data_IF_621819297049
#
_entry.id   IF_621819297049
#
_cell.length_a   1.000
_cell.length_b   1.000
_cell.length_c   1.000
_cell.angle_alpha   90.00
_cell.angle_beta   90.00
_cell.angle_gamma   90.00
#
_symmetry.space_group_name_H-M   'P 1'
#
loop_
_entity.id
_entity.type
_entity.pdbx_description
1 polymer ?
#
# COMPACT_ATOMS: atom_id res chain seq x y z
N UNK A 1 -43.52 -0.99 8.33
CA UNK A 1 -42.91 -1.29 7.90
C UNK A 1 -41.94 -1.27 6.53
N UNK A 2 -42.47 -0.10 5.66
CA UNK A 2 -41.61 0.60 4.51
C UNK A 2 -40.53 1.16 5.13
N UNK A 3 -40.35 1.96 6.36
CA UNK A 3 -39.84 2.85 6.84
C UNK A 3 -38.31 2.07 7.70
N UNK A 4 -38.26 0.66 8.00
CA UNK A 4 -37.32 -0.12 8.04
C UNK A 4 -36.52 -0.39 6.85
N UNK A 5 -36.97 -1.01 6.03
CA UNK A 5 -36.52 -1.00 4.35
C UNK A 5 -35.44 -0.09 3.63
N UNK A 6 -35.81 0.99 4.32
CA UNK A 6 -34.91 1.89 3.66
C UNK A 6 -33.68 2.42 4.47
N UNK A 7 -34.28 2.15 5.96
CA UNK A 7 -33.23 2.92 6.94
C UNK A 7 -31.84 1.53 6.46
N UNK A 8 -31.91 0.13 7.00
CA UNK A 8 -31.30 -1.11 6.10
C UNK A 8 -30.29 -0.75 4.61
N UNK A 9 -30.94 -0.38 3.71
CA UNK A 9 -30.65 -0.50 2.55
C UNK A 9 -29.35 0.96 2.12
N UNK A 10 -29.93 1.86 3.27
CA UNK A 10 -28.71 3.16 3.42
C UNK A 10 -27.60 2.88 4.15
N UNK A 11 -27.67 2.32 5.26
CA UNK A 11 -26.54 1.60 6.48
C UNK A 11 -25.79 0.28 5.14
N UNK A 12 -26.21 -0.32 4.51
CA UNK A 12 -25.63 -1.35 4.01
C UNK A 12 -24.84 -0.48 2.73
N UNK A 13 -25.00 0.63 1.81
CA UNK A 13 -24.72 1.15 0.70
C UNK A 13 -23.28 1.76 1.49
N UNK A 14 -23.78 2.36 2.72
CA UNK A 14 -22.84 3.55 2.88
C UNK A 14 -21.22 2.08 3.68
N UNK A 15 -21.94 1.23 3.91
CA UNK A 15 -21.02 0.27 4.46
C UNK A 15 -20.34 -0.02 2.98
N UNK A 16 -20.61 -0.14 1.60
CA UNK A 16 -20.14 -1.25 0.98
C UNK A 16 -19.21 0.06 -0.18
N UNK A 17 -19.76 1.34 0.32
CA UNK A 17 -18.90 2.81 -0.33
C UNK A 17 -17.78 3.00 0.64
N UNK A 18 -17.92 2.34 2.08
CA UNK A 18 -16.60 2.95 2.99
C UNK A 18 -15.07 1.51 2.68
N UNK A 19 -15.95 0.52 2.08
CA UNK A 19 -15.49 -0.83 2.66
C UNK A 19 -14.31 -0.23 0.99
N UNK A 20 -15.29 0.14 -0.35
CA UNK A 20 -14.60 0.26 -1.14
C UNK A 20 -13.46 1.26 -1.11
N UNK A 21 -13.58 2.55 -0.18
CA UNK A 21 -13.01 3.48 -0.15
C UNK A 21 -11.56 2.94 0.68
N UNK A 22 -11.81 1.74 1.86
CA UNK A 22 -10.79 1.42 2.36
C UNK A 22 -9.38 0.64 1.75
N UNK A 23 -10.45 -0.42 1.04
CA UNK A 23 -9.81 -0.99 -0.08
C UNK A 23 -8.68 -0.37 -1.35
N UNK A 24 -9.11 0.85 -1.87
CA UNK A 24 -8.31 1.72 -2.60
C UNK A 24 -7.41 2.12 -2.16
N UNK A 25 -7.85 2.71 -0.65
CA UNK A 25 -6.39 3.53 -0.24
C UNK A 25 -4.96 2.61 0.15
N UNK A 26 -5.70 1.44 0.69
CA UNK A 26 -4.78 -0.05 1.10
C UNK A 26 -4.07 0.09 -0.53
N UNK A 27 -4.98 -0.43 -1.79
CA UNK A 27 -4.34 -0.76 -3.16
C UNK A 27 -3.50 0.50 -3.14
N UNK A 28 -3.75 1.80 -3.31
CA UNK A 28 -3.32 2.66 -3.68
C UNK A 28 -1.97 2.69 -3.12
N UNK A 29 -1.81 2.59 -1.61
CA UNK A 29 -0.52 2.63 -0.62
C UNK A 29 0.81 1.04 -1.22
N UNK A 30 0.22 0.06 -1.53
CA UNK A 30 0.85 -0.89 -2.17
C UNK A 30 0.69 -1.10 -3.48
N UNK A 31 0.37 -0.20 -4.36
CA UNK A 31 1.16 0.54 -5.67
C UNK A 31 2.23 1.60 -5.58
N UNK A 32 1.89 2.33 -4.95
CA UNK A 32 3.53 3.19 -4.56
C UNK A 32 4.87 2.55 -4.20
N UNK A 33 4.35 1.60 -3.48
CA UNK A 33 5.65 0.75 -2.74
C UNK A 33 6.15 0.12 -4.10
N UNK A 34 5.21 -0.78 -4.92
CA UNK A 34 5.32 -1.51 -5.76
C UNK A 34 6.47 -1.17 -6.75
N UNK A 35 5.56 0.56 -7.18
CA UNK A 35 6.39 1.32 -8.35
C UNK A 35 7.40 2.10 -7.75
N UNK A 36 7.77 2.12 -6.51
CA UNK A 36 8.87 2.76 -5.46
C UNK A 36 10.47 1.94 -5.66
N UNK A 37 9.93 0.38 -5.80
CA UNK A 37 10.57 -0.96 -5.38
C UNK A 37 11.34 -0.77 -7.29
N UNK A 38 10.16 -0.68 -8.09
CA UNK A 38 10.76 -0.76 -9.37
C UNK A 38 11.51 0.67 -10.11
N UNK A 39 11.59 1.46 -9.56
CA UNK A 39 12.16 2.58 -9.82
C UNK A 39 13.58 3.02 -9.06
N UNK A 40 13.66 1.98 -8.15
CA UNK A 40 15.21 1.66 -7.53
C UNK A 40 15.62 0.36 -8.19
N UNK A 41 15.20 -0.17 -8.77
CA UNK A 41 15.90 -1.78 -9.53
C UNK A 41 15.82 -1.71 -10.90
N UNK A 42 15.88 0.03 -11.34
CA UNK A 42 15.79 0.51 -12.77
C UNK A 42 16.95 1.23 -12.63
N UNK A 43 16.96 1.59 -11.50
CA UNK A 43 18.37 3.16 -11.14
C UNK A 43 17.45 4.12 -12.00
N UNK A 44 16.04 4.89 -11.49
CA UNK A 44 15.56 5.69 -11.93
C UNK A 44 16.25 6.99 -11.71
N UNK A 45 16.23 7.89 -12.45
CA UNK A 45 16.88 9.27 -12.38
C UNK A 45 15.87 9.86 -10.85
N UNK A 46 16.63 9.86 -10.07
CA UNK A 46 16.01 10.59 -8.80
C UNK A 46 15.97 12.15 -8.85
N UNK A 47 16.86 12.98 -9.54
CA UNK A 47 16.76 14.14 -9.79
C UNK A 47 15.18 14.49 -10.09
N UNK A 48 14.74 13.75 -10.86
CA UNK A 48 13.23 13.86 -11.76
C UNK A 48 12.09 13.97 -10.20
N UNK A 49 11.83 15.15 -10.49
CA UNK A 49 10.69 15.56 -9.26
C UNK A 49 9.02 14.65 -8.80
N UNK A 50 8.83 13.87 -10.17
CA UNK A 50 7.98 12.30 -10.25
C UNK A 50 8.67 11.04 -9.53
N UNK A 51 9.57 10.96 -9.73
CA UNK A 51 10.44 10.10 -9.25
C UNK A 51 10.84 10.09 -7.72
N UNK A 52 11.29 11.01 -7.57
CA UNK A 52 11.29 11.48 -6.01
C UNK A 52 10.07 11.60 -5.20
N UNK A 53 9.03 12.24 -5.69
CA UNK A 53 8.20 12.28 -5.48
C UNK A 53 7.21 10.63 -4.85
N UNK A 54 7.29 9.89 -5.47
CA UNK A 54 7.11 8.33 -5.67
C UNK A 54 7.59 7.68 -4.35
N UNK A 55 9.33 7.95 -4.34
CA UNK A 55 10.42 7.20 -3.56
C UNK A 55 10.00 7.96 -2.41
N UNK A 56 9.96 9.12 -2.03
CA UNK A 56 8.89 9.32 -0.84
C UNK A 56 7.76 9.34 -0.46
N UNK A 57 6.80 9.17 -1.36
CA UNK A 57 5.70 8.61 -0.70
C UNK A 57 5.81 7.10 -0.25
N UNK A 58 6.84 6.37 -1.34
CA UNK A 58 6.94 4.59 -0.37
C UNK A 58 7.72 4.87 0.98
N UNK A 59 8.72 5.50 0.55
CA UNK A 59 9.24 5.14 2.28
C UNK A 59 8.19 6.41 3.46
N UNK A 60 7.38 6.89 3.04
CA UNK A 60 6.01 7.47 4.21
C UNK A 60 5.26 6.09 4.39
N UNK A 61 4.90 5.40 3.36
CA UNK A 61 3.91 4.13 3.59
C UNK A 61 4.55 2.97 3.84
N UNK A 62 5.55 2.51 3.78
CA UNK A 62 6.17 1.63 4.43
C UNK A 62 6.05 1.38 5.69
N UNK A 63 5.42 2.58 6.50
CA UNK A 63 4.60 2.59 7.74
C UNK A 63 6.51 1.85 8.99
N UNK A 64 7.64 2.46 8.18
CA UNK A 64 8.83 1.48 9.20
C UNK A 64 9.47 0.54 9.17
N UNK A 65 8.53 -0.52 9.35
CA UNK A 65 8.19 -1.71 9.30
C UNK A 65 8.68 -2.56 8.06
N UNK A 66 8.53 -1.82 6.67
CA UNK A 66 9.25 -2.48 5.47
C UNK A 66 10.25 -1.47 4.98
N UNK A 67 10.91 -0.36 6.17
CA UNK A 67 11.91 0.18 5.25
C UNK A 67 13.04 -0.53 4.33
N UNK A 68 13.49 0.00 3.50
CA UNK A 68 13.91 -0.02 2.55
C UNK A 68 16.12 -0.06 3.18
N UNK A 69 15.82 0.71 4.43
CA UNK A 69 17.00 1.34 4.94
C UNK A 69 16.97 0.54 5.91
N UNK A 70 15.81 -0.10 6.89
CA UNK A 70 16.16 -0.64 8.23
C UNK A 70 15.12 -1.75 8.42
N UNK A 71 14.07 -2.11 7.47
CA UNK A 71 13.58 -3.24 7.17
C UNK A 71 13.81 -4.77 7.51
N UNK A 72 12.64 -5.30 7.64
CA UNK A 72 12.71 -6.83 8.24
C UNK A 72 14.03 -7.75 7.16
N UNK A 73 14.36 -7.51 6.73
CA UNK A 73 15.22 -7.90 5.68
C UNK A 73 16.58 -7.08 5.19
N UNK A 74 17.67 -7.53 5.83
CA UNK A 74 18.88 -6.22 5.58
C UNK A 74 20.00 -7.04 4.81
N UNK A 75 19.88 -6.89 3.42
CA UNK A 75 20.95 -7.55 2.39
C UNK A 75 22.42 -6.42 2.52
N UNK A 76 23.52 -7.75 2.45
CA UNK A 76 24.64 -6.47 2.71
C UNK A 76 25.65 -6.74 1.49
N UNK A 77 26.60 -6.03 1.22
CA UNK A 77 27.34 -6.27 -0.69
C UNK A 77 26.82 -5.70 -1.61
N UNK A 78 27.03 -6.16 -2.73
CA UNK A 78 26.80 -5.99 -4.25
C UNK A 78 25.06 -6.02 -4.37
N UNK A 79 24.50 -4.79 -4.62
CA UNK A 79 23.34 -4.87 -5.00
C UNK A 79 22.82 -4.61 -3.94
N UNK A 80 22.93 -4.39 -2.66
CA UNK A 80 22.18 -4.39 -1.27
C UNK A 80 20.88 -3.67 -1.27
N UNK A 81 21.30 -2.52 -1.82
CA UNK A 81 20.31 -1.21 -2.01
C UNK A 81 18.99 -1.42 -2.61
N UNK A 82 19.34 -1.95 -3.76
CA UNK A 82 18.07 -3.02 -4.91
C UNK A 82 17.21 -3.59 -4.39
N UNK A 83 18.15 -4.98 -3.82
CA UNK A 83 17.50 -6.42 -3.06
C UNK A 83 16.69 -5.78 -1.75
N UNK A 84 17.17 -4.98 -1.03
CA UNK A 84 16.07 -4.11 0.33
C UNK A 84 15.41 -3.98 -0.22
N UNK A 85 15.54 -2.80 -1.48
CA UNK A 85 14.04 -2.09 -1.28
C UNK A 85 13.02 -2.97 -2.43
N UNK A 86 13.32 -4.03 -3.37
CA UNK A 86 12.54 -4.94 -4.05
C UNK A 86 11.95 -6.19 -3.00
N UNK A 87 12.52 -6.23 -2.00
CA UNK A 87 12.29 -7.01 -0.74
C UNK A 87 11.27 -6.57 0.31
N UNK A 88 11.74 -5.88 0.83
CA UNK A 88 10.81 -5.00 1.72
C UNK A 88 9.40 -4.36 1.48
N UNK A 89 9.89 -3.40 0.47
CA UNK A 89 8.79 -2.82 -0.43
C UNK A 89 7.81 -3.25 -1.02
N UNK A 90 8.42 -4.66 -1.32
CA UNK A 90 7.99 -5.65 -2.18
C UNK A 90 6.75 -6.51 -1.07
N UNK A 91 7.42 -6.68 -0.03
CA UNK A 91 6.32 -7.26 1.22
C UNK A 91 5.52 -5.90 2.08
N UNK A 92 6.02 -4.76 1.77
CA UNK A 92 5.03 -3.77 2.26
C UNK A 92 3.78 -4.08 1.23
N UNK A 93 3.93 -3.92 -0.14
CA UNK A 93 2.86 -3.68 -0.60
C UNK A 93 1.73 -4.94 -1.01
N UNK A 94 2.52 -6.20 -0.34
CA UNK A 94 1.33 -7.60 -0.06
C UNK A 94 0.85 -7.44 1.29
N UNK A 95 1.51 -6.67 2.55
CA UNK A 95 0.77 -6.29 3.39
C UNK A 95 -0.12 -5.35 3.46
N UNK A 96 -0.32 -4.29 2.65
CA UNK A 96 -0.92 -3.37 2.42
C UNK A 96 -2.75 -3.99 1.29
N UNK A 97 -2.00 -5.30 0.33
CA UNK A 97 -3.55 -5.39 -0.22
C UNK A 97 -4.31 -6.63 1.35
N UNK A 98 -3.32 -7.48 2.00
CA UNK A 98 -3.70 -8.06 2.60
C UNK A 98 -4.37 -7.56 3.51
N UNK A 99 -4.06 -6.70 4.41
CA UNK A 99 -4.79 -5.51 5.61
C UNK A 99 -6.49 -5.03 4.40
N UNK A 100 -5.88 -4.40 3.54
CA UNK A 100 -7.35 -4.01 3.07
C UNK A 100 -8.20 -5.12 2.50
N UNK A 101 -7.51 -6.10 1.91
CA UNK A 101 -8.99 -7.58 1.80
C UNK A 101 -9.51 -7.65 2.88
N UNK A 102 -8.73 -7.82 4.60
CA UNK A 102 -9.17 -8.42 5.31
C UNK A 102 -10.53 -7.52 6.03
N UNK A 103 -9.85 -5.92 5.72
CA UNK A 103 -10.64 -4.87 5.98
C UNK A 103 -11.74 -4.92 5.70
N UNK A 104 -11.75 -4.61 4.04
CA UNK A 104 -12.79 -5.43 3.07
C UNK A 104 -13.95 -6.32 3.33
N UNK A 105 -13.50 -7.87 3.83
CA UNK A 105 -14.48 -8.69 4.22
C UNK A 105 -14.93 -8.05 5.62
N UNK A 106 -14.42 -7.20 6.51
CA UNK A 106 -15.03 -7.40 7.71
C UNK A 106 -16.14 -5.74 7.55
N UNK A 107 -15.71 -4.98 6.47
CA UNK A 107 -16.63 -3.77 7.00
C UNK A 107 -18.03 -4.01 5.63
N UNK A 108 -17.77 -4.73 4.73
CA UNK A 108 -18.89 -5.54 3.90
C UNK A 108 -20.28 -5.91 4.66
N UNK A 109 -21.20 -5.56 4.44
CA UNK A 109 -22.52 -5.98 5.43
C UNK A 109 -22.55 -7.88 5.36
#
# INVERSE_FOLDING_TARGET
>A
MTRQRETTTVATKIRARLAQLIWLVCALCALVLAVGALLIALDANTSNALVDFVLRAADYVDVGVFSRQDGIKQFRGDGAQVKNALFNWGLGAIAWLVVGRVLDRIVKP
#
